data_IF_315495767273
#
_entry.id   IF_315495767273
#
_cell.length_a   1.000
_cell.length_b   1.000
_cell.length_c   1.000
_cell.angle_alpha   90.00
_cell.angle_beta   90.00
_cell.angle_gamma   90.00
#
_symmetry.space_group_name_H-M   'P 1'
#
loop_
_entity.id
_entity.type
_entity.pdbx_description
1 polymer ?
#
# COMPACT_ATOMS: atom_id res chain seq x y z
N UNK A 1 -0.51 21.62 -12.08
CA UNK A 1 -0.78 20.78 -12.99
C UNK A 1 -0.35 19.26 -13.05
N UNK A 2 1.24 19.35 -12.52
CA UNK A 2 1.82 18.43 -12.44
C UNK A 2 1.57 17.34 -11.09
N UNK A 3 0.89 17.88 -9.67
CA UNK A 3 -0.31 16.85 -9.13
C UNK A 3 -1.14 16.22 -9.81
N UNK A 4 -1.91 16.69 -10.76
CA UNK A 4 -2.91 15.41 -11.29
C UNK A 4 -2.46 14.21 -12.53
N UNK A 5 -1.11 14.62 -13.04
CA UNK A 5 -0.32 13.92 -13.60
C UNK A 5 0.10 12.82 -12.59
N UNK A 6 0.90 13.01 -11.70
CA UNK A 6 1.39 12.22 -10.48
C UNK A 6 0.18 11.40 -9.83
N UNK A 7 -1.38 12.28 -9.05
CA UNK A 7 -2.09 11.37 -9.09
C UNK A 7 -2.87 10.26 -10.18
N UNK A 8 -2.47 10.79 -11.47
CA UNK A 8 -2.89 10.12 -12.49
C UNK A 8 -1.75 8.70 -12.28
N UNK A 9 -0.98 8.77 -12.30
CA UNK A 9 0.15 7.71 -12.20
C UNK A 9 -0.29 6.67 -11.21
N UNK A 10 -0.28 7.39 -10.23
CA UNK A 10 -0.27 6.38 -8.73
C UNK A 10 -1.71 5.34 -8.88
N UNK A 11 -3.03 6.59 -9.71
CA UNK A 11 -3.57 5.43 -10.14
C UNK A 11 -3.65 4.61 -10.93
N UNK A 12 -3.19 4.53 -12.01
CA UNK A 12 -2.53 3.21 -12.76
C UNK A 12 -1.86 2.76 -12.30
N UNK A 13 -0.82 2.87 -11.24
CA UNK A 13 -0.08 1.74 -10.66
C UNK A 13 -0.62 1.29 -9.39
N UNK A 14 -1.67 1.62 -9.07
CA UNK A 14 -2.97 1.09 -8.00
C UNK A 14 -3.19 -0.02 -8.56
N UNK A 15 -4.06 0.69 -9.72
CA UNK A 15 -4.74 -0.65 -10.42
C UNK A 15 -4.29 -1.41 -10.92
N UNK A 16 -3.10 -1.13 -11.10
CA UNK A 16 -2.32 -2.61 -12.19
C UNK A 16 -2.12 -3.76 -10.59
N UNK A 17 -1.74 -3.26 -9.65
CA UNK A 17 -0.76 -4.17 -8.63
C UNK A 17 -2.12 -4.99 -8.06
N UNK A 18 -3.25 -3.72 -6.83
CA UNK A 18 -3.68 -4.65 -6.54
C UNK A 18 -4.94 -5.50 -6.72
N UNK A 19 -5.49 -5.42 -8.66
CA UNK A 19 -6.00 -6.86 -8.37
C UNK A 19 -5.21 -7.80 -8.58
N UNK A 20 -3.87 -8.29 -8.70
CA UNK A 20 -3.04 -8.91 -9.63
C UNK A 20 -2.41 -9.87 -7.97
N UNK A 21 -2.11 -9.08 -7.11
CA UNK A 21 -1.47 -9.88 -6.00
C UNK A 21 -2.44 -11.10 -5.60
N UNK A 22 -3.63 -10.70 -4.86
CA UNK A 22 -4.61 -11.80 -4.13
C UNK A 22 -4.82 -12.69 -5.71
N UNK A 23 -5.31 -12.48 -6.80
CA UNK A 23 -5.68 -13.18 -7.99
C UNK A 23 -3.78 -14.56 -8.29
N UNK A 24 -3.40 -13.76 -7.96
CA UNK A 24 -1.56 -14.79 -8.03
C UNK A 24 -1.63 -15.83 -6.58
N UNK A 25 -2.22 -15.30 -5.56
CA UNK A 25 -2.10 -15.73 -4.57
C UNK A 25 -2.64 -17.10 -4.66
N UNK A 26 -4.36 -16.63 -4.69
CA UNK A 26 -5.68 -17.84 -5.20
C UNK A 26 -5.09 -18.96 -5.99
N UNK A 27 -4.16 -18.83 -7.37
CA UNK A 27 -3.61 -19.25 -8.21
C UNK A 27 -2.77 -20.09 -7.91
N UNK A 28 -2.47 -20.36 -6.38
CA UNK A 28 -1.56 -21.38 -5.74
C UNK A 28 -2.18 -22.66 -5.36
N UNK A 29 -4.04 -22.39 -5.29
CA UNK A 29 -3.95 -23.38 -4.04
C UNK A 29 -4.97 -24.31 -5.32
N UNK A 30 -4.88 -25.58 -5.04
CA UNK A 30 -5.72 -26.81 -5.74
C UNK A 30 -7.62 -26.65 -4.95
N UNK A 31 -8.08 -26.43 -6.06
CA UNK A 31 -9.48 -27.09 -5.51
C UNK A 31 -10.10 -27.82 -6.07
N UNK A 32 -10.61 -28.87 -5.48
CA UNK A 32 -11.30 -28.12 -3.75
C UNK A 32 -10.86 -28.65 -2.89
N UNK A 33 -9.79 -29.75 -2.73
CA UNK A 33 -8.67 -30.18 -1.94
C UNK A 33 -8.54 -28.80 -0.81
N UNK A 34 -8.24 -27.87 -1.23
CA UNK A 34 -7.93 -26.64 -0.39
C UNK A 34 -8.57 -25.58 -0.04
N UNK A 35 -9.91 -25.66 -0.40
CA UNK A 35 -10.92 -24.78 0.04
C UNK A 35 -10.90 -23.90 1.50
N UNK A 36 -10.37 -25.01 2.12
CA UNK A 36 -10.06 -24.29 3.87
C UNK A 36 -8.66 -23.64 3.91
N UNK A 37 -7.99 -23.74 3.29
CA UNK A 37 -6.79 -23.06 3.22
C UNK A 37 -6.90 -21.82 2.59
N UNK A 38 -7.33 -21.59 1.37
CA UNK A 38 -7.74 -20.38 0.31
C UNK A 38 -8.55 -19.64 1.43
N UNK A 39 -9.40 -20.10 1.88
CA UNK A 39 -10.49 -19.31 2.74
C UNK A 39 -9.45 -18.33 4.43
N UNK A 40 -8.73 -19.36 4.85
CA UNK A 40 -7.57 -18.94 5.70
C UNK A 40 -6.58 -17.56 5.41
N UNK A 41 -5.93 -18.16 3.74
CA UNK A 41 -5.25 -17.08 3.14
C UNK A 41 -6.22 -15.91 3.11
N UNK A 42 -7.49 -15.69 2.21
CA UNK A 42 -7.97 -14.62 1.91
C UNK A 42 -7.92 -13.58 3.76
N UNK A 43 -8.52 -14.19 4.60
CA UNK A 43 -8.82 -13.91 5.60
C UNK A 43 -7.58 -13.05 6.67
N UNK A 44 -6.55 -14.14 6.22
CA UNK A 44 -5.58 -13.26 6.58
C UNK A 44 -4.68 -12.14 6.16
N UNK A 45 -4.88 -12.08 5.02
CA UNK A 45 -4.67 -11.11 4.14
C UNK A 45 -5.51 -9.89 3.98
N UNK A 46 -6.46 -10.33 3.80
CA UNK A 46 -7.24 -8.98 4.55
C UNK A 46 -7.47 -8.40 5.70
N UNK A 47 -6.92 -9.21 6.94
CA UNK A 47 -6.18 -8.10 8.13
C UNK A 47 -5.30 -7.98 8.07
N UNK A 48 -4.16 -7.85 7.29
CA UNK A 48 -3.28 -7.35 7.30
C UNK A 48 -3.22 -6.32 6.01
N UNK A 49 -4.18 -6.18 5.47
CA UNK A 49 -4.47 -5.13 4.68
C UNK A 49 -5.35 -4.02 5.70
N UNK A 50 -6.12 -4.46 6.67
CA UNK A 50 -6.46 -3.24 7.37
C UNK A 50 -5.60 -2.72 8.17
N UNK A 51 -4.46 -3.86 8.83
CA UNK A 51 -3.61 -3.32 10.06
C UNK A 51 -2.31 -2.31 9.01
N UNK A 52 -2.32 -2.67 8.00
CA UNK A 52 -1.50 -1.85 7.65
C UNK A 52 -1.92 -0.34 6.77
N UNK A 53 -3.33 -0.49 6.91
CA UNK A 53 -4.48 0.99 6.16
C UNK A 53 -4.25 1.44 7.96
N UNK A 54 -4.58 0.70 8.94
CA UNK A 54 -4.85 1.58 10.31
C UNK A 54 -2.82 2.17 10.95
N UNK A 55 -2.11 1.33 10.75
CA UNK A 55 -0.36 1.73 10.71
C UNK A 55 -0.13 3.46 10.15
N UNK A 56 -0.85 3.13 8.22
CA UNK A 56 -0.28 3.96 7.93
C UNK A 56 -0.84 5.29 8.17
N UNK A 57 -2.28 5.32 8.23
CA UNK A 57 -3.42 6.00 8.98
C UNK A 57 -2.45 7.16 10.31
N UNK A 58 -1.60 6.19 10.85
CA UNK A 58 -1.44 6.68 12.30
C UNK A 58 0.33 7.24 11.98
N UNK A 59 0.91 6.73 11.58
CA UNK A 59 2.42 6.66 10.76
C UNK A 59 2.45 8.33 10.09
N UNK A 60 1.70 8.42 8.61
CA UNK A 60 1.57 9.35 7.54
C UNK A 60 1.31 11.03 8.28
N UNK A 61 0.96 11.35 9.36
CA UNK A 61 0.44 12.75 10.21
C UNK A 61 2.24 12.86 10.87
N UNK A 62 2.27 11.68 11.80
CA UNK A 62 3.62 11.92 13.00
C UNK A 62 4.88 12.46 11.62
N UNK A 63 4.72 11.56 10.77
CA UNK A 63 6.48 11.64 9.68
C UNK A 63 6.04 12.94 9.33
N UNK A 64 4.48 13.81 8.78
CA UNK A 64 4.58 14.89 8.53
C UNK A 64 5.06 16.31 9.53
N UNK A 65 4.64 16.43 10.67
CA UNK A 65 4.72 16.97 11.13
C UNK A 65 5.67 17.14 12.48
N UNK A 66 6.31 15.56 12.80
CA UNK A 66 7.88 15.50 13.58
C UNK A 66 8.68 16.28 12.69
N UNK A 67 8.80 16.59 11.44
CA UNK A 67 10.31 17.18 10.73
C UNK A 67 9.75 18.09 9.83
N UNK A 68 10.46 19.19 10.24
CA UNK A 68 10.24 20.22 9.24
C UNK A 68 11.62 20.19 8.32
N UNK A 69 10.98 20.77 7.13
CA UNK A 69 11.54 20.38 5.37
C UNK A 69 11.51 21.97 4.95
N UNK A 70 12.59 22.17 4.35
CA UNK A 70 12.54 23.60 3.65
C UNK A 70 11.96 25.02 4.64
N UNK A 71 12.59 24.74 5.52
CA UNK A 71 11.91 26.02 6.42
C UNK A 71 10.43 26.10 6.70
N UNK A 72 9.72 25.20 6.67
CA UNK A 72 8.22 25.18 6.71
C UNK A 72 8.03 24.14 8.01
N UNK A 73 7.36 23.86 8.48
CA UNK A 73 6.80 22.98 9.53
C UNK A 73 6.54 21.77 9.69
N UNK A 74 6.09 21.87 7.92
CA UNK A 74 4.78 20.47 7.39
C UNK A 74 5.61 20.07 6.85
N UNK A 75 5.88 18.39 6.15
CA UNK A 75 6.78 17.97 5.52
C UNK A 75 6.08 17.32 4.28
N UNK A 76 5.64 17.82 3.30
CA UNK A 76 4.47 16.86 2.35
C UNK A 76 5.36 15.71 1.88
N UNK A 77 6.87 16.47 1.37
CA UNK A 77 7.60 15.55 0.20
C UNK A 77 7.90 14.39 0.95
N UNK A 78 8.36 14.63 2.40
CA UNK A 78 8.62 13.37 3.04
C UNK A 78 7.79 11.91 3.10
N UNK A 79 6.45 12.47 3.04
CA UNK A 79 5.08 11.50 3.49
C UNK A 79 4.79 10.69 2.48
N UNK A 80 5.00 11.60 0.97
CA UNK A 80 4.60 10.51 0.12
C UNK A 80 6.31 10.14 -0.85
N UNK A 81 7.20 10.04 -0.15
CA UNK A 81 8.63 9.91 -0.57
C UNK A 81 8.84 8.47 0.10
N UNK A 82 8.22 8.42 1.22
CA UNK A 82 8.94 7.26 2.23
C UNK A 82 7.89 5.88 1.50
N UNK A 83 6.44 6.00 1.24
CA UNK A 83 5.73 5.13 0.44
C UNK A 83 6.05 4.68 -1.18
N UNK A 84 7.35 5.50 -1.78
CA UNK A 84 7.77 5.69 -3.04
C UNK A 84 8.67 4.41 -2.73
N UNK A 85 9.65 4.75 -1.95
CA UNK A 85 11.02 4.13 -1.89
C UNK A 85 10.47 2.44 -1.60
N UNK A 86 9.55 2.71 -0.53
CA UNK A 86 9.29 1.06 -0.16
C UNK A 86 8.43 0.38 -0.94
N UNK A 87 7.71 1.13 -1.85
CA UNK A 87 7.37 0.33 -3.15
C UNK A 87 8.30 -0.16 -4.51
N UNK A 88 9.46 0.62 -4.39
CA UNK A 88 10.75 0.44 -4.91
C UNK A 88 11.55 -1.26 -4.75
N UNK A 89 11.85 -1.13 -3.22
CA UNK A 89 12.02 -1.88 -2.40
C UNK A 89 11.68 -3.36 -2.18
N UNK A 90 9.81 -3.17 -2.91
CA UNK A 90 9.22 -4.31 -2.61
C UNK A 90 8.83 -5.16 -3.99
N UNK A 91 9.16 -4.26 -5.43
CA UNK A 91 9.92 -5.31 -6.76
C UNK A 91 10.56 -6.12 -6.75
#
# INVERSE_FOLDING_TARGET
EFTLFGLFLIAVGTGGIKPCVPALGADQFILPQQEKQLTGFFTLFYFTICCSSLISAIVSPELRTSVSCFGEQECYSLAFLVPAILMILAT
#
